data_IF_517370641293
#
_entry.id   IF_517370641293
#
_cell.length_a   1.000
_cell.length_b   1.000
_cell.length_c   1.000
_cell.angle_alpha   90.00
_cell.angle_beta   90.00
_cell.angle_gamma   90.00
#
_symmetry.space_group_name_H-M   'P 1'
#
loop_
_entity.id
_entity.type
_entity.pdbx_description
1 polymer ?
#
# COMPACT_ATOMS: atom_id res chain seq x y z
N UNK A 1 -66.19 -68.34 -2.03
CA UNK A 1 -64.34 -68.69 -1.84
C UNK A 1 -63.55 -67.34 -2.21
N UNK A 2 -63.71 -66.35 -2.25
CA UNK A 2 -62.82 -64.94 -2.57
C UNK A 2 -61.76 -65.09 -2.11
N UNK A 3 -60.60 -64.93 -2.86
CA UNK A 3 -59.39 -64.61 -2.50
C UNK A 3 -58.59 -62.86 -2.99
N UNK A 4 -58.55 -62.08 -2.03
CA UNK A 4 -58.06 -60.80 -1.71
C UNK A 4 -56.71 -60.74 -2.17
N UNK A 5 -56.18 -60.18 -3.28
CA UNK A 5 -55.06 -60.01 -3.25
C UNK A 5 -54.61 -58.55 -2.99
N UNK A 6 -53.66 -58.09 -1.86
CA UNK A 6 -53.34 -56.88 -1.39
C UNK A 6 -52.29 -56.61 -1.94
N UNK A 7 -52.57 -55.76 -2.86
CA UNK A 7 -51.27 -55.13 -3.37
C UNK A 7 -50.40 -53.84 -2.69
N UNK A 8 -49.38 -53.93 -2.43
CA UNK A 8 -48.34 -53.22 -1.66
C UNK A 8 -48.17 -52.34 -2.17
N UNK A 9 -48.29 -51.32 -2.51
CA UNK A 9 -47.25 -50.44 -3.02
C UNK A 9 -46.20 -49.59 -2.72
N UNK A 10 -45.33 -49.65 -2.82
CA UNK A 10 -43.67 -49.15 -2.10
C UNK A 10 -43.52 -47.88 -2.66
N UNK A 11 -43.53 -46.64 -1.77
CA UNK A 11 -42.73 -45.53 -2.70
C UNK A 11 -41.95 -45.03 -1.95
N UNK A 12 -40.98 -44.95 -3.39
CA UNK A 12 -39.63 -44.97 -3.54
C UNK A 12 -39.50 -43.55 -3.13
N UNK A 13 -38.89 -43.25 -1.56
CA UNK A 13 -38.98 -41.32 -1.44
C UNK A 13 -37.27 -41.22 -1.94
N UNK A 14 -36.95 -40.66 -3.47
CA UNK A 14 -35.63 -40.38 -3.95
C UNK A 14 -35.27 -38.81 -3.04
N UNK A 15 -34.39 -39.19 -1.85
CA UNK A 15 -33.61 -38.17 -1.06
C UNK A 15 -32.69 -37.54 -2.00
N UNK A 16 -33.07 -36.01 -2.92
CA UNK A 16 -32.53 -35.01 -3.68
C UNK A 16 -31.34 -34.54 -2.02
N UNK A 17 -30.72 -34.91 -2.36
CA UNK A 17 -29.60 -34.41 -1.60
C UNK A 17 -29.04 -33.15 -1.63
N UNK A 18 -30.04 -31.73 -1.63
CA UNK A 18 -28.71 -30.75 -1.65
C UNK A 18 -27.18 -30.66 -1.60
N UNK A 19 -26.66 -30.14 -2.58
CA UNK A 19 -25.13 -30.00 -2.13
C UNK A 19 -25.48 -28.51 -0.94
N UNK A 20 -24.72 -29.08 0.39
CA UNK A 20 -25.38 -27.25 1.15
C UNK A 20 -23.82 -26.88 0.76
N UNK A 21 -24.18 -25.33 0.02
CA UNK A 21 -23.25 -24.56 -0.08
C UNK A 21 -22.88 -24.40 0.95
N UNK A 22 -21.32 -24.87 1.32
CA UNK A 22 -20.17 -24.50 2.12
C UNK A 22 -20.27 -22.72 2.29
N UNK A 23 -20.92 -22.34 3.54
CA UNK A 23 -21.16 -21.29 3.77
C UNK A 23 -19.64 -20.56 4.20
N UNK A 24 -18.57 -19.81 2.74
CA UNK A 24 -17.35 -19.75 3.54
C UNK A 24 -17.32 -18.54 4.42
N UNK A 25 -16.89 -19.29 5.94
CA UNK A 25 -16.71 -18.83 6.92
C UNK A 25 -15.87 -17.09 6.57
N UNK A 26 -16.36 -15.94 7.12
CA UNK A 26 -16.18 -15.15 7.10
C UNK A 26 -14.67 -14.83 7.56
N UNK A 27 -13.91 -14.08 6.40
CA UNK A 27 -12.26 -13.90 6.59
C UNK A 27 -11.87 -13.53 7.98
N UNK A 28 -12.87 -12.69 8.52
CA UNK A 28 -12.51 -12.28 9.61
C UNK A 28 -12.11 -13.57 10.96
N UNK A 29 -13.51 -14.26 10.90
CA UNK A 29 -12.94 -15.44 11.71
C UNK A 29 -11.67 -16.33 11.72
N UNK A 30 -11.38 -16.30 10.56
CA UNK A 30 -10.05 -17.08 10.04
C UNK A 30 -8.84 -16.38 10.53
N UNK A 31 -8.91 -14.50 10.88
CA UNK A 31 -7.82 -14.24 12.17
C UNK A 31 -8.53 -14.18 13.31
N UNK A 32 -9.82 -14.25 13.58
CA UNK A 32 -10.39 -14.85 15.06
C UNK A 32 -9.32 -15.56 15.77
N UNK A 33 -9.53 -16.41 15.11
CA UNK A 33 -9.42 -18.08 15.15
C UNK A 33 -8.01 -17.81 15.12
N UNK A 34 -7.16 -17.76 14.68
CA UNK A 34 -5.64 -18.02 14.70
C UNK A 34 -5.38 -16.65 15.80
N UNK A 35 -5.94 -15.48 16.26
CA UNK A 35 -5.61 -14.53 17.15
C UNK A 35 -4.62 -13.47 16.76
N UNK A 36 -4.67 -13.67 15.09
CA UNK A 36 -3.22 -12.81 14.58
C UNK A 36 -3.74 -12.53 13.79
N UNK A 37 -3.63 -10.78 12.93
CA UNK A 37 -3.22 -10.19 11.98
C UNK A 37 -2.49 -10.12 10.95
N UNK A 38 -2.55 -10.76 10.15
CA UNK A 38 -1.14 -10.73 9.08
C UNK A 38 -1.04 -9.50 7.62
N UNK A 39 -0.27 -8.74 7.89
CA UNK A 39 -0.09 -7.49 7.90
C UNK A 39 0.96 -7.60 6.38
N UNK A 40 0.42 -7.60 5.36
CA UNK A 40 1.76 -7.06 3.86
C UNK A 40 2.00 -5.71 4.10
N UNK A 41 2.93 -5.71 3.63
CA UNK A 41 3.63 -4.16 3.99
C UNK A 41 4.69 -4.38 2.80
N UNK A 42 5.91 -2.97 2.47
CA UNK A 42 7.08 -2.80 1.87
C UNK A 42 7.28 -1.69 2.71
N UNK A 43 9.10 -1.62 3.27
CA UNK A 43 9.89 -0.61 3.48
C UNK A 43 9.68 0.36 2.49
N UNK A 44 9.53 1.79 3.08
CA UNK A 44 9.74 3.02 2.61
C UNK A 44 9.80 4.39 3.79
N UNK A 45 10.12 5.36 3.99
CA UNK A 45 10.28 6.27 4.43
C UNK A 45 9.52 7.41 4.44
N UNK A 46 8.78 7.56 5.27
CA UNK A 46 8.21 7.40 6.68
C UNK A 46 6.92 6.44 7.08
N UNK A 47 6.59 5.66 5.75
CA UNK A 47 5.77 4.88 6.34
C UNK A 47 5.94 3.77 6.68
N UNK A 48 6.75 3.27 6.28
CA UNK A 48 7.96 2.32 7.39
C UNK A 48 9.10 1.71 6.79
N UNK A 49 10.16 1.44 7.63
CA UNK A 49 11.13 1.59 7.82
C UNK A 49 11.63 0.54 8.92
N UNK A 50 12.81 0.33 9.48
CA UNK A 50 13.31 0.10 10.84
C UNK A 50 13.93 0.91 11.28
N UNK A 51 14.21 0.85 12.65
CA UNK A 51 14.55 2.21 13.83
C UNK A 51 16.12 1.29 13.90
N UNK A 52 17.33 1.67 15.11
CA UNK A 52 18.68 1.33 15.29
C UNK A 52 18.80 -0.04 15.85
N UNK A 53 17.48 -0.68 16.03
CA UNK A 53 16.97 -1.73 17.01
C UNK A 53 16.93 -2.65 15.95
N UNK A 54 16.50 -2.85 15.05
CA UNK A 54 15.92 -3.55 13.24
C UNK A 54 14.57 -3.89 14.06
N UNK A 55 13.63 -3.27 14.87
CA UNK A 55 12.29 -3.31 14.77
C UNK A 55 11.71 -2.62 13.39
N UNK A 56 9.73 -2.62 13.52
CA UNK A 56 9.64 -1.94 12.81
C UNK A 56 9.07 -0.81 13.19
N UNK A 57 9.47 0.39 12.71
CA UNK A 57 8.13 1.48 13.12
C UNK A 57 7.82 2.34 11.52
N UNK A 58 7.11 3.58 12.01
CA UNK A 58 6.64 3.91 10.64
C UNK A 58 4.56 4.03 10.67
N UNK A 59 4.58 5.25 9.92
CA UNK A 59 2.82 5.34 10.04
C UNK A 59 1.86 3.95 10.05
N UNK A 60 2.59 3.13 9.06
CA UNK A 60 1.98 1.69 8.50
C UNK A 60 1.85 1.19 9.69
N UNK A 61 3.00 0.83 10.50
CA UNK A 61 3.20 0.20 11.30
C UNK A 61 2.20 0.29 12.29
N UNK A 62 2.46 2.03 13.07
CA UNK A 62 1.84 2.35 14.07
C UNK A 62 -0.20 1.90 13.55
N UNK A 63 -0.42 2.21 12.58
CA UNK A 63 -1.87 2.13 11.99
C UNK A 63 -2.00 0.55 12.43
N UNK A 64 -1.37 -0.61 11.72
CA UNK A 64 -1.66 -2.02 12.21
C UNK A 64 -1.46 -2.72 13.17
N UNK A 65 -0.24 -1.88 13.94
CA UNK A 65 -0.53 -1.91 15.48
C UNK A 65 -1.77 -1.53 16.29
N UNK A 66 -1.94 -0.55 15.88
CA UNK A 66 -3.28 -0.31 16.66
C UNK A 66 -4.41 -1.34 16.39
N UNK A 67 -4.52 -1.47 15.31
CA UNK A 67 -5.56 -2.18 14.73
C UNK A 67 -5.79 -3.46 15.30
N UNK A 68 -4.21 -3.73 15.24
CA UNK A 68 -4.84 -5.30 15.99
C UNK A 68 -4.97 -5.19 17.12
N UNK A 69 -4.23 -4.57 17.89
CA UNK A 69 -4.66 -3.91 19.41
C UNK A 69 -5.91 -3.72 19.66
N UNK A 70 -7.04 -2.72 18.93
CA UNK A 70 -8.06 -2.34 19.23
C UNK A 70 -9.10 -3.67 18.84
N UNK A 71 -8.65 -4.72 18.22
CA UNK A 71 -9.28 -6.07 17.59
C UNK A 71 -8.90 -6.82 18.71
N UNK A 72 -8.37 -6.47 19.79
CA UNK A 72 -7.72 -7.77 20.70
C UNK A 72 -6.91 -9.00 19.60
N UNK A 73 -5.96 -8.61 18.70
CA UNK A 73 -5.08 -9.49 17.70
C UNK A 73 -3.73 -8.68 18.52
N UNK A 74 -2.91 -10.16 18.10
CA UNK A 74 -1.33 -9.74 17.63
C UNK A 74 -1.41 -9.55 16.11
N UNK A 75 -0.14 -8.41 15.80
CA UNK A 75 0.33 -8.31 14.37
C UNK A 75 1.25 -8.81 13.87
N UNK A 76 1.60 -9.67 12.50
CA UNK A 76 2.38 -10.24 12.04
C UNK A 76 2.45 -9.20 10.94
N UNK A 77 3.79 -8.73 10.86
CA UNK A 77 4.02 -7.85 9.60
C UNK A 77 4.76 -8.90 8.37
N UNK A 78 4.76 -8.77 6.84
CA UNK A 78 5.09 -9.55 5.82
C UNK A 78 5.60 -9.18 4.49
N UNK A 79 7.01 -8.30 5.41
CA UNK A 79 7.69 -7.49 4.25
C UNK A 79 7.90 -8.08 3.11
N UNK A 80 7.45 -7.60 2.00
CA UNK A 80 6.90 -7.91 0.53
C UNK A 80 7.86 -6.94 -0.52
N UNK A 81 7.97 -7.38 -1.70
CA UNK A 81 8.23 -6.14 -2.88
C UNK A 81 7.50 -5.90 -3.31
N UNK A 82 7.60 -4.36 -3.31
CA UNK A 82 6.30 -3.89 -3.51
C UNK A 82 5.27 -3.92 -4.94
N UNK A 83 6.34 -4.55 -5.98
CA UNK A 83 5.33 -5.19 -7.19
C UNK A 83 5.02 -6.50 -6.64
N UNK A 84 5.41 -7.39 -6.37
CA UNK A 84 4.23 -8.48 -5.81
C UNK A 84 3.53 -8.28 -4.75
N UNK A 85 3.23 -7.01 -4.42
CA UNK A 85 2.17 -7.07 -2.81
C UNK A 85 0.82 -7.62 -2.91
N UNK A 86 0.22 -6.94 -4.64
CA UNK A 86 -0.99 -7.47 -4.95
C UNK A 86 -1.11 -8.82 -5.32
N UNK A 87 -0.28 -9.25 -6.03
CA UNK A 87 -0.14 -10.83 -6.26
C UNK A 87 -0.19 -11.41 -4.81
N UNK A 88 1.12 -10.96 -3.26
CA UNK A 88 1.09 -11.76 -2.54
C UNK A 88 -0.20 -12.01 -1.59
N UNK A 89 -1.03 -10.65 -1.47
CA UNK A 89 -2.16 -10.91 -1.06
C UNK A 89 -3.31 -11.77 -1.84
N UNK A 90 -3.11 -11.84 -2.99
CA UNK A 90 -4.19 -13.02 -4.35
C UNK A 90 -3.88 -13.89 -3.44
N UNK A 91 -2.65 -14.56 -3.34
CA UNK A 91 -2.13 -16.02 -2.68
C UNK A 91 -2.51 -16.19 -1.56
N UNK A 92 -2.99 -15.22 -0.62
CA UNK A 92 -3.47 -15.42 0.97
C UNK A 92 -2.26 -15.53 1.88
N UNK A 93 -0.87 -14.90 1.40
CA UNK A 93 0.45 -14.94 2.28
C UNK A 93 0.26 -13.87 3.18
N UNK A 94 -0.76 -13.27 3.47
CA UNK A 94 -0.60 -12.12 4.27
C UNK A 94 -2.95 -11.93 4.16
N UNK A 95 -3.22 -11.55 5.12
CA UNK A 95 -4.94 -10.71 5.16
C UNK A 95 -5.12 -9.43 4.33
N UNK A 96 -3.97 -8.93 4.89
CA UNK A 96 -4.51 -7.25 4.22
C UNK A 96 -3.22 -6.70 3.91
N UNK A 97 -3.49 -5.32 3.06
CA UNK A 97 -2.46 -4.30 2.86
C UNK A 97 -2.50 -3.68 4.09
N UNK A 98 -1.70 -3.12 4.67
CA UNK A 98 -1.54 -1.44 4.89
C UNK A 98 -0.16 -1.26 4.92
N UNK A 99 0.07 -0.08 3.62
CA UNK A 99 1.36 -0.29 3.54
C UNK A 99 1.89 0.93 2.85
N UNK A 100 0.63 2.11 2.45
CA UNK A 100 0.56 3.22 1.77
C UNK A 100 0.19 3.06 0.76
N UNK A 101 -0.66 1.96 -0.03
CA UNK A 101 -1.26 1.46 -1.40
C UNK A 101 -2.78 2.75 -1.68
N UNK A 102 -2.20 3.29 -2.82
CA UNK A 102 -2.92 4.08 -3.29
C UNK A 102 -3.85 3.66 -3.99
N UNK A 103 -5.06 3.72 -4.05
CA UNK A 103 -6.31 3.84 -4.94
C UNK A 103 -5.93 4.39 -6.35
N UNK A 104 -5.73 2.91 -7.15
CA UNK A 104 -6.58 3.03 -8.82
C UNK A 104 -7.43 2.88 -9.68
N UNK A 105 -7.62 2.44 -10.50
CA UNK A 105 -8.74 2.16 -11.66
C UNK A 105 -8.03 0.98 -11.68
N UNK A 106 -7.28 0.16 -11.75
CA UNK A 106 -6.31 -0.55 -12.12
C UNK A 106 -6.52 -1.74 -10.99
N UNK A 107 -6.05 -1.14 -10.06
CA UNK A 107 -5.71 -2.03 -8.53
C UNK A 107 -7.40 -2.20 -8.23
N UNK A 108 -8.40 -1.90 -8.48
CA UNK A 108 -9.85 -1.54 -8.07
C UNK A 108 -10.17 -3.04 -8.44
N UNK A 109 -9.04 -3.35 -9.96
CA UNK A 109 -10.18 -4.71 -10.29
C UNK A 109 -9.62 -5.67 -9.91
N UNK A 110 -8.11 -6.01 -8.95
CA UNK A 110 -7.93 -7.34 -8.34
C UNK A 110 -8.15 -7.52 -7.06
N UNK A 111 -8.30 -5.89 -6.39
CA UNK A 111 -8.38 -5.49 -4.71
C UNK A 111 -9.77 -5.27 -4.52
N UNK A 112 -10.43 -4.95 -3.27
CA UNK A 112 -11.66 -4.41 -2.74
C UNK A 112 -10.25 -3.62 -1.94
N UNK A 113 -11.13 -2.37 -1.39
CA UNK A 113 -10.56 -0.81 -0.87
C UNK A 113 -11.25 -0.99 0.25
N UNK A 114 -10.49 -0.55 1.32
CA UNK A 114 -11.12 0.65 2.12
C UNK A 114 -11.74 1.77 2.46
N UNK A 115 -11.95 2.75 2.72
CA UNK A 115 -12.21 4.24 2.92
C UNK A 115 -10.47 4.56 3.04
N UNK A 116 -10.43 5.36 2.62
CA UNK A 116 -9.09 6.48 2.47
C UNK A 116 -8.41 6.39 4.40
N UNK A 117 -7.71 6.20 4.40
CA UNK A 117 -7.08 6.48 6.24
C UNK A 117 -5.78 7.47 5.78
N UNK A 118 -5.57 7.25 4.81
CA UNK A 118 -4.10 8.88 4.42
C UNK A 118 -4.14 9.23 3.11
N UNK A 119 -3.51 10.09 3.10
CA UNK A 119 -3.22 10.43 1.75
C UNK A 119 -1.78 11.24 1.48
N UNK A 120 -1.18 11.45 0.23
CA UNK A 120 0.13 11.57 -0.49
C UNK A 120 0.11 12.13 -1.45
N UNK A 121 0.94 13.10 -1.88
CA UNK A 121 1.53 13.87 -2.72
C UNK A 121 2.39 13.07 -3.71
N UNK A 122 2.81 13.54 -5.41
CA UNK A 122 3.68 13.17 -6.00
C UNK A 122 4.33 14.24 -5.99
N UNK A 123 5.85 14.13 -6.32
CA UNK A 123 6.70 15.09 -6.01
C UNK A 123 8.15 14.54 -6.74
N UNK A 124 8.86 15.31 -7.80
CA UNK A 124 10.40 14.99 -7.78
C UNK A 124 10.92 15.64 -6.93
N UNK A 125 12.44 14.92 -6.89
CA UNK A 125 13.20 15.20 -6.46
C UNK A 125 14.21 15.23 -7.93
N UNK A 126 15.18 16.18 -7.88
CA UNK A 126 16.01 16.81 -9.22
C UNK A 126 17.74 16.67 -9.02
N UNK A 127 18.26 15.98 -10.03
CA UNK A 127 19.72 16.13 -9.63
C UNK A 127 20.26 17.77 -10.17
N UNK A 128 20.65 18.08 -9.23
CA UNK A 128 21.50 19.77 -9.57
C UNK A 128 22.53 19.68 -11.14
N UNK A 129 23.21 18.71 -11.03
CA UNK A 129 23.89 18.56 -12.20
C UNK A 129 23.72 18.04 -13.03
N UNK A 130 22.47 17.16 -13.51
CA UNK A 130 21.49 16.84 -14.89
C UNK A 130 20.28 17.80 -15.43
N UNK A 131 20.10 18.16 -14.19
CA UNK A 131 18.84 19.10 -14.30
C UNK A 131 18.72 20.48 -13.97
N UNK A 132 20.20 21.00 -13.85
CA UNK A 132 20.59 22.51 -13.67
C UNK A 132 19.73 23.74 -14.78
N UNK A 133 18.68 24.32 -14.16
CA UNK A 133 18.09 25.69 -14.84
C UNK A 133 16.60 25.06 -14.95
N UNK A 134 16.67 23.70 -15.13
CA UNK A 134 15.23 22.83 -14.81
C UNK A 134 14.02 23.37 -13.87
N UNK A 135 13.18 24.49 -13.91
CA UNK A 135 12.20 24.91 -12.93
C UNK A 135 10.86 24.58 -13.55
N UNK A 136 9.86 23.95 -14.50
CA UNK A 136 8.96 23.49 -14.62
C UNK A 136 8.42 22.34 -14.83
N UNK A 137 7.54 21.53 -14.85
CA UNK A 137 7.33 20.37 -15.62
C UNK A 137 7.30 20.08 -16.87
N UNK A 138 7.52 21.28 -17.51
CA UNK A 138 7.64 20.64 -19.06
C UNK A 138 9.11 20.31 -19.22
N UNK A 139 9.74 20.99 -18.66
CA UNK A 139 11.72 20.38 -18.70
C UNK A 139 11.99 19.03 -18.41
N UNK A 140 11.09 18.10 -17.55
CA UNK A 140 11.38 17.10 -17.99
C UNK A 140 10.71 16.61 -18.44
N UNK A 141 9.63 16.85 -19.54
CA UNK A 141 9.05 16.16 -20.39
C UNK A 141 9.75 15.73 -21.97
N UNK A 142 10.91 15.77 -21.69
CA UNK A 142 12.08 15.27 -22.97
C UNK A 142 12.40 13.69 -22.87
N UNK A 143 12.95 13.58 -24.60
CA UNK A 143 13.42 12.26 -24.71
C UNK A 143 15.08 12.37 -23.87
N UNK A 144 15.32 13.28 -23.45
CA UNK A 144 17.09 12.77 -22.83
C UNK A 144 16.33 12.95 -21.41
N UNK A 145 15.57 13.17 -20.77
CA UNK A 145 14.86 12.90 -19.79
C UNK A 145 15.05 12.17 -18.89
N UNK A 146 15.63 11.12 -17.59
CA UNK A 146 15.71 9.83 -17.18
C UNK A 146 14.89 10.22 -15.51
N UNK A 147 13.71 9.47 -15.52
CA UNK A 147 13.01 10.23 -14.33
C UNK A 147 13.02 8.38 -13.54
N UNK A 148 14.02 8.34 -12.37
CA UNK A 148 13.83 7.09 -11.74
C UNK A 148 12.42 7.23 -10.86
N UNK A 149 12.05 5.76 -11.14
CA UNK A 149 10.64 5.55 -9.60
C UNK A 149 11.00 4.28 -9.13
N UNK A 150 10.25 3.51 -7.81
CA UNK A 150 9.83 2.65 -7.27
C UNK A 150 8.85 1.89 -8.52
N UNK A 151 9.15 0.61 -8.79
CA UNK A 151 8.58 -0.46 -9.81
C UNK A 151 7.15 -0.82 -8.77
N UNK A 152 6.36 -0.83 -9.97
CA UNK A 152 4.64 -0.85 -9.49
C UNK A 152 4.10 0.10 -8.88
N UNK A 153 4.84 1.17 -8.63
CA UNK A 153 4.55 2.19 -7.93
C UNK A 153 3.68 3.53 -8.05
N UNK A 154 2.30 3.87 -7.48
CA UNK A 154 1.40 4.80 -8.17
C UNK A 154 2.38 6.24 -9.69
N UNK A 155 3.42 6.26 -8.68
CA UNK A 155 4.32 7.03 -9.00
C UNK A 155 4.89 7.00 -10.59
N UNK A 156 5.02 5.50 -11.00
CA UNK A 156 5.33 5.14 -12.13
C UNK A 156 4.30 5.77 -13.36
N UNK A 157 3.01 5.55 -12.62
CA UNK A 157 1.51 5.96 -13.54
C UNK A 157 1.86 7.31 -13.71
N UNK A 158 1.85 8.28 -13.11
CA UNK A 158 2.06 9.88 -12.46
C UNK A 158 3.16 10.29 -13.19
N UNK A 159 4.51 9.54 -13.72
CA UNK A 159 5.32 10.10 -14.35
C UNK A 159 5.18 9.61 -16.09
N UNK A 160 5.01 8.84 -16.24
CA UNK A 160 4.36 8.60 -17.13
C UNK A 160 3.15 9.07 -18.47
N UNK A 161 1.99 9.69 -17.02
CA UNK A 161 1.08 10.56 -17.26
C UNK A 161 1.74 12.00 -17.48
N UNK A 162 2.77 12.27 -16.37
CA UNK A 162 3.14 14.23 -16.65
C UNK A 162 4.28 14.03 -17.65
N UNK A 163 5.26 13.12 -18.20
CA UNK A 163 6.16 13.14 -18.79
C UNK A 163 6.48 12.03 -19.74
N UNK A 164 5.45 12.46 -20.65
CA UNK A 164 5.42 10.76 -22.15
C UNK A 164 6.39 11.20 -22.53
N UNK A 165 7.03 11.78 -22.29
CA UNK A 165 8.42 11.95 -23.54
C UNK A 165 9.81 11.01 -22.64
N UNK A 166 9.75 11.36 -21.50
CA UNK A 166 10.71 11.20 -20.58
C UNK A 166 10.68 9.36 -20.68
N UNK A 167 12.06 9.19 -20.62
CA UNK A 167 12.49 7.64 -19.71
C UNK A 167 11.87 7.43 -18.71
N UNK A 168 10.88 6.47 -18.13
CA UNK A 168 10.81 6.01 -16.87
C UNK A 168 11.49 4.83 -16.75
N UNK A 169 12.63 5.09 -15.42
CA UNK A 169 13.54 3.93 -15.23
C UNK A 169 13.02 3.39 -13.66
N UNK A 170 12.73 2.42 -13.81
CA UNK A 170 12.22 1.44 -12.35
C UNK A 170 12.77 1.04 -11.67
N UNK A 171 13.09 0.45 -10.68
CA UNK A 171 13.91 -0.03 -9.33
C UNK A 171 12.92 -0.54 -8.52
N UNK A 172 13.63 -1.56 -7.60
CA UNK A 172 13.04 -2.31 -6.64
C UNK A 172 12.47 -1.78 -5.62
N UNK A 173 13.12 -0.47 -5.46
CA UNK A 173 13.10 0.37 -4.00
C UNK A 173 13.14 1.66 -4.60
N UNK A 174 12.66 2.61 -3.36
CA UNK A 174 12.91 3.96 -3.66
C UNK A 174 14.63 4.51 -3.24
N UNK A 175 14.79 3.66 -2.34
CA UNK A 175 16.53 4.04 -2.00
C UNK A 175 17.77 3.91 -3.28
N UNK A 176 16.86 3.07 -3.96
CA UNK A 176 18.19 2.61 -5.45
C UNK A 176 17.14 3.59 -6.52
N UNK A 177 16.03 4.25 -6.28
CA UNK A 177 15.84 5.60 -7.49
C UNK A 177 16.26 6.30 -7.05
N UNK A 178 16.69 6.95 -5.77
CA UNK A 178 17.52 8.01 -5.42
C UNK A 178 18.88 8.07 -5.43
N UNK A 179 19.18 6.48 -5.34
CA UNK A 179 20.89 6.75 -5.82
C UNK A 179 21.15 6.75 -6.72
N UNK A 180 20.39 6.47 -7.54
CA UNK A 180 20.69 6.67 -9.40
C UNK A 180 20.88 8.46 -10.06
N UNK A 181 19.92 9.04 -9.36
CA UNK A 181 19.92 10.23 -9.15
C UNK A 181 21.33 10.97 -9.06
N UNK A 182 21.72 10.47 -7.70
CA UNK A 182 22.70 10.98 -6.48
C UNK A 182 24.13 10.20 -7.53
N UNK A 183 24.24 9.51 -8.37
CA UNK A 183 24.89 8.85 -9.17
C UNK A 183 25.30 9.40 -10.71
N UNK A 184 24.60 10.09 -11.06
CA UNK A 184 24.45 10.84 -12.29
C UNK A 184 23.74 9.71 -13.23
N UNK A 185 22.82 8.75 -13.12
CA UNK A 185 22.34 8.16 -13.76
C UNK A 185 21.25 8.57 -14.80
N UNK A 186 20.14 9.47 -13.53
CA UNK A 186 18.83 9.95 -13.81
C UNK A 186 19.11 11.28 -13.52
N UNK A 187 18.06 12.40 -13.90
CA UNK A 187 17.87 13.51 -13.68
C UNK A 187 16.98 13.62 -12.76
N UNK A 188 16.09 12.93 -12.20
CA UNK A 188 15.31 13.28 -11.21
C UNK A 188 14.77 11.44 -10.79
N UNK A 189 14.16 11.86 -9.20
CA UNK A 189 13.40 10.27 -9.17
C UNK A 189 11.95 11.32 -8.87
N UNK A 190 10.92 10.17 -8.62
CA UNK A 190 10.08 10.43 -8.90
C UNK A 190 9.47 9.89 -7.28
N UNK A 191 8.97 10.42 -6.26
CA UNK A 191 8.44 9.43 -5.24
C UNK A 191 7.06 9.80 -4.46
N UNK A 192 6.53 9.42 -3.41
CA UNK A 192 5.19 9.97 -2.66
C UNK A 192 6.34 11.01 -1.71
N UNK A 193 5.71 12.32 -1.60
CA UNK A 193 5.77 12.99 -0.59
C UNK A 193 5.47 12.66 0.54
N UNK A 194 6.36 12.85 2.17
CA UNK A 194 7.47 13.83 1.54
C UNK A 194 9.00 13.64 1.68
N UNK A 195 8.90 11.87 1.16
CA UNK A 195 10.08 11.54 0.74
C UNK A 195 11.02 12.34 -0.33
N UNK A 196 10.82 12.55 -1.42
CA UNK A 196 11.58 13.83 -2.03
C UNK A 196 11.93 14.48 -1.42
N UNK A 197 11.18 15.59 -1.18
CA UNK A 197 11.78 16.54 -0.07
C UNK A 197 12.81 16.23 1.39
N UNK A 198 12.39 15.46 1.29
CA UNK A 198 13.61 14.66 2.47
C UNK A 198 14.95 14.89 2.27
N UNK A 199 14.85 14.04 1.43
CA UNK A 199 15.80 13.47 0.04
C UNK A 199 16.74 14.82 -0.21
N UNK A 200 15.93 16.09 -0.78
CA UNK A 200 16.58 17.30 -1.19
C UNK A 200 17.00 17.75 0.15
N UNK A 201 16.43 17.69 1.11
CA UNK A 201 17.23 18.70 1.92
C UNK A 201 18.95 17.87 2.55
N UNK A 202 18.54 16.59 2.94
CA UNK A 202 20.13 15.17 3.23
C UNK A 202 20.95 15.56 2.57
N UNK A 203 20.45 15.52 1.02
CA UNK A 203 21.50 15.91 -0.15
C UNK A 203 21.42 17.02 -0.93
N UNK A 204 21.40 18.00 0.21
CA UNK A 204 21.39 19.71 -0.33
C UNK A 204 22.53 20.00 -1.69
N UNK A 205 23.66 19.30 -1.63
CA UNK A 205 24.51 19.87 -2.24
C UNK A 205 24.16 19.17 -4.29
N UNK A 206 23.69 18.39 -3.92
CA UNK A 206 23.45 17.28 -5.26
C UNK A 206 22.40 17.12 -5.54
N UNK A 207 20.91 17.17 -4.68
CA UNK A 207 19.49 17.58 -4.79
C UNK A 207 18.60 18.31 -4.57
N UNK A 208 17.57 19.01 -5.55
CA UNK A 208 16.62 20.35 -5.30
C UNK A 208 15.29 19.94 -5.41
N UNK A 209 13.92 20.80 -5.14
CA UNK A 209 12.71 20.64 -5.76
C UNK A 209 12.77 21.38 -6.85
N UNK A 210 12.67 21.44 -8.16
CA UNK A 210 12.31 21.91 -8.90
C UNK A 210 11.06 22.55 -9.12
N UNK A 211 9.96 22.51 -8.41
CA UNK A 211 8.80 23.12 -8.61
C UNK A 211 8.11 22.62 -6.83
N UNK A 212 7.46 23.57 -6.62
CA UNK A 212 6.58 23.30 -5.20
C UNK A 212 5.06 22.69 -5.27
N UNK A 213 4.43 22.70 -6.82
CA UNK A 213 3.75 22.06 -7.20
C UNK A 213 3.30 20.45 -6.77
N UNK A 214 2.34 19.74 -6.59
CA UNK A 214 2.24 18.14 -6.42
C UNK A 214 1.65 18.17 -7.78
N UNK A 215 2.69 16.80 -8.34
CA UNK A 215 2.12 16.00 -9.64
C UNK A 215 0.75 15.49 -9.55
N UNK A 216 0.63 14.73 -8.38
CA UNK A 216 -0.82 14.09 -8.27
C UNK A 216 -0.91 14.07 -6.57
N UNK A 217 -2.16 14.11 -6.22
CA UNK A 217 -2.61 13.76 -5.07
C UNK A 217 -3.09 12.25 -5.11
N UNK A 218 -2.74 11.66 -4.28
CA UNK A 218 -3.13 10.05 -3.88
C UNK A 218 -4.02 9.83 -2.58
N UNK A 219 -4.98 9.12 -2.28
CA UNK A 219 -5.45 8.38 -1.18
C UNK A 219 -5.14 6.78 -0.75
N UNK A 220 -4.56 6.47 0.20
CA UNK A 220 -4.11 5.66 0.63
C UNK A 220 -5.08 4.97 1.26
N UNK A 221 -5.20 3.21 0.60
CA UNK A 221 -6.64 2.48 1.68
C UNK A 221 -5.91 1.36 2.07
N UNK A 222 -6.40 0.64 3.20
CA UNK A 222 -6.26 -0.94 2.80
C UNK A 222 -6.68 -1.72 1.95
N UNK A 223 -6.16 -2.79 1.90
CA UNK A 223 -6.62 -3.74 0.71
C UNK A 223 -6.61 -5.07 1.08
N UNK A 224 -7.97 -5.47 0.56
CA UNK A 224 -8.53 -7.40 0.99
C UNK A 224 -8.62 -7.79 -0.54
N UNK A 225 -8.73 -8.95 -0.69
CA UNK A 225 -9.06 -9.57 -2.08
C UNK A 225 -10.87 -9.18 -1.94
N UNK A 226 -10.88 -9.30 -3.45
CA UNK A 226 -12.12 -9.18 -3.91
C UNK A 226 -13.14 -10.23 -3.26
N UNK A 227 -14.18 -9.86 -2.79
CA UNK A 227 -15.74 -10.66 -2.04
C UNK A 227 -15.26 -10.94 -0.64
N UNK A 228 -14.27 -10.11 -0.23
CA UNK A 228 -14.44 -10.06 1.33
C UNK A 228 -14.51 -8.93 2.09
N UNK A 229 -16.10 -8.68 1.36
CA UNK A 229 -17.24 -7.25 2.19
C UNK A 229 -17.29 -7.04 3.59
N UNK A 230 -17.40 -7.75 4.18
CA UNK A 230 -17.14 -8.01 6.22
C UNK A 230 -16.02 -7.69 6.38
N UNK A 231 -14.70 -7.86 5.66
CA UNK A 231 -13.48 -7.29 6.19
C UNK A 231 -13.13 -5.59 5.86
N UNK A 232 -13.15 -5.94 4.75
CA UNK A 232 -13.43 -4.43 4.35
C UNK A 232 -14.91 -3.39 5.01
N UNK A 233 -15.97 -4.10 5.63
CA UNK A 233 -16.20 -2.86 5.96
C UNK A 233 -15.99 -3.12 7.79
N UNK A 234 -15.65 -4.34 8.30
CA UNK A 234 -15.10 -4.28 9.69
C UNK A 234 -13.60 -3.12 9.73
N UNK A 235 -13.18 -3.05 8.58
CA UNK A 235 -11.57 -1.72 8.83
C UNK A 235 -12.22 -0.45 8.39
N UNK A 236 -13.65 -0.21 7.78
CA UNK A 236 -13.64 1.13 7.70
C UNK A 236 -14.47 1.46 8.69
N UNK A 237 -15.00 0.56 9.75
CA UNK A 237 -15.52 1.33 10.95
C UNK A 237 -14.76 1.34 11.48
N UNK A 238 -13.38 0.75 11.82
CA UNK A 238 -11.81 1.04 12.48
C UNK A 238 -11.69 2.29 12.26
N UNK A 239 -11.21 2.77 10.69
CA UNK A 239 -10.95 3.68 9.92
C UNK A 239 -11.87 5.30 10.71
N UNK A 240 -13.14 4.75 10.64
CA UNK A 240 -13.76 6.24 10.71
C UNK A 240 -13.67 6.33 12.22
N UNK A 241 -13.84 5.46 13.39
CA UNK A 241 -13.61 5.82 14.43
C UNK A 241 -12.42 5.97 14.43
N UNK A 242 -10.75 5.68 14.02
CA UNK A 242 -10.06 6.60 14.32
C UNK A 242 -9.51 7.66 13.17
N UNK A 243 -10.17 8.09 12.69
CA UNK A 243 -10.62 9.54 12.10
C UNK A 243 -11.16 10.16 12.77
N UNK A 244 -12.41 10.09 13.54
CA UNK A 244 -13.06 11.28 14.52
C UNK A 244 -12.68 11.47 15.55
N UNK A 245 -12.00 9.93 15.94
CA UNK A 245 -11.16 10.65 17.55
C UNK A 245 -9.84 12.02 17.53
N UNK A 246 -9.30 11.64 16.14
CA UNK A 246 -8.24 12.45 15.91
C UNK A 246 -6.73 11.54 15.81
N UNK A 247 -6.71 10.18 15.89
CA UNK A 247 -5.78 9.18 16.35
C UNK A 247 -5.03 9.41 14.52
N UNK A 248 -5.76 8.83 13.85
CA UNK A 248 -5.21 9.04 12.97
C UNK A 248 -4.26 10.26 11.92
N UNK A 249 -5.00 11.42 12.22
CA UNK A 249 -4.64 12.74 11.83
C UNK A 249 -2.91 12.79 13.03
N UNK A 250 -2.81 12.78 14.04
CA UNK A 250 -1.89 12.57 14.94
C UNK A 250 -0.93 12.21 14.41
N UNK A 251 -1.20 10.65 14.06
CA UNK A 251 -0.11 9.85 13.82
C UNK A 251 0.75 10.17 12.24
N UNK A 252 -0.23 10.48 11.95
CA UNK A 252 0.13 11.53 10.15
C UNK A 252 0.84 12.93 10.02
N UNK A 253 0.56 13.43 10.88
CA UNK A 253 1.56 15.00 11.32
C UNK A 253 2.85 13.94 12.18
N UNK A 254 2.80 13.39 12.92
CA UNK A 254 4.40 13.14 13.73
C UNK A 254 5.05 12.40 12.84
N UNK A 255 4.86 11.27 11.75
CA UNK A 255 5.15 11.03 10.62
C UNK A 255 5.66 11.88 9.35
N UNK A 256 5.13 12.43 9.10
CA UNK A 256 5.01 13.29 7.25
C UNK A 256 5.37 14.71 7.81
N UNK A 257 5.03 15.34 8.61
CA UNK A 257 5.22 16.60 9.42
C UNK A 257 6.52 17.22 10.19
N UNK A 258 6.33 16.25 10.77
CA UNK A 258 7.66 16.63 11.65
C UNK A 258 9.10 16.14 11.36
N UNK A 259 9.89 15.72 12.45
CA UNK A 259 11.05 14.75 11.63
C UNK A 259 11.74 14.00 12.84
N UNK A 260 11.07 14.50 14.34
CA UNK A 260 11.10 13.71 15.34
C UNK A 260 11.03 12.46 15.92
N UNK A 261 11.24 11.84 14.80
CA UNK A 261 11.62 10.57 14.31
C UNK A 261 12.78 9.71 13.62
N UNK A 262 13.40 10.85 13.19
CA UNK A 262 14.58 10.65 12.43
C UNK A 262 15.64 9.88 13.39
N UNK A 263 16.02 10.41 14.23
CA UNK A 263 17.30 10.07 15.08
C UNK A 263 16.78 8.06 15.32
N UNK A 264 15.99 7.90 15.10
CA UNK A 264 15.46 6.52 15.26
C UNK A 264 15.63 5.63 14.28
N UNK A 265 16.03 5.93 12.93
CA UNK A 265 16.07 5.40 11.95
C UNK A 265 17.63 4.46 11.84
N UNK A 266 17.41 3.34 11.61
CA UNK A 266 18.92 2.56 11.11
C UNK A 266 19.35 3.50 10.03
N UNK A 267 20.86 3.65 9.71
CA UNK A 267 21.49 4.11 8.75
C UNK A 267 21.32 3.53 7.73
N UNK A 268 21.27 3.88 6.39
CA UNK A 268 20.92 3.60 4.56
C UNK A 268 20.06 3.46 4.83
N UNK A 269 18.85 3.52 5.29
CA UNK A 269 17.41 3.90 4.87
C UNK A 269 16.55 4.97 4.28
#
# INVERSE_FOLDING_TARGET
>A
MKLFKTAITALLTLAVSLPALASETPNLDKINDRGTLRVGMSTFVPWAMRNKQGDLIGFEIDVAKRLAADSGWKVEFVPTAWDGIIPSLLSQKFDVIIGGLSITEARSKSVLFTQPYSHSGVQLAASKELAEGFNKISDFDSRRVKIAARRGAFTVQVARETFPKAKVLQFDDDAQAFQEVLNGNAHAVIASSPKPEHEAIKNADSLFIPFTERLSKGNEAFAVRLGETDKAEFFNQWIKARTEDGWLEERYEYWFSTLDWQDQIAQGQ
#
